data_IF_890218180121
#
_entry.id   IF_890218180121
#
_cell.length_a   1.000
_cell.length_b   1.000
_cell.length_c   1.000
_cell.angle_alpha   90.00
_cell.angle_beta   90.00
_cell.angle_gamma   90.00
#
_symmetry.space_group_name_H-M   'P 1'
#
loop_
_entity.id
_entity.type
_entity.pdbx_description
1 polymer ?
#
# COMPACT_ATOMS: atom_id res chain seq x y z
N UNK A 1 7.18 25.12 -4.91
CA UNK A 1 8.87 24.47 -5.59
C UNK A 1 7.46 23.37 -5.63
N UNK A 2 7.17 22.68 -7.06
CA UNK A 2 7.00 21.55 -7.01
C UNK A 2 7.87 20.61 -7.18
N UNK A 3 8.39 19.76 -6.37
CA UNK A 3 9.53 18.59 -6.70
C UNK A 3 9.36 17.68 -7.40
N UNK A 4 9.97 17.78 -8.87
CA UNK A 4 10.08 16.47 -9.51
C UNK A 4 11.38 16.15 -8.76
N UNK A 5 10.95 14.78 -8.74
CA UNK A 5 11.60 13.45 -8.19
C UNK A 5 11.48 12.39 -9.02
N UNK A 6 12.28 12.19 -10.36
CA UNK A 6 11.91 11.19 -11.22
C UNK A 6 12.61 9.84 -10.76
N UNK A 7 12.71 9.39 -9.48
CA UNK A 7 13.18 8.13 -9.11
C UNK A 7 12.71 7.54 -9.49
N UNK A 8 10.80 7.50 -9.55
CA UNK A 8 9.71 6.56 -9.93
C UNK A 8 8.92 6.50 -11.22
N UNK A 9 9.68 7.13 -11.90
CA UNK A 9 9.40 7.33 -13.33
C UNK A 9 9.53 5.99 -14.36
N UNK A 10 10.18 5.11 -13.61
CA UNK A 10 10.49 3.66 -14.05
C UNK A 10 9.06 2.63 -14.07
N UNK A 11 8.28 3.61 -13.07
CA UNK A 11 6.68 2.73 -12.98
C UNK A 11 5.78 3.02 -14.34
N UNK A 12 5.94 4.34 -14.99
CA UNK A 12 5.09 4.83 -16.21
C UNK A 12 5.86 4.24 -17.34
N UNK A 13 6.79 3.70 -17.42
CA UNK A 13 7.70 2.71 -18.42
C UNK A 13 7.63 1.28 -18.51
N UNK A 14 7.52 0.80 -17.09
CA UNK A 14 6.74 -0.36 -16.86
C UNK A 14 5.69 -1.21 -17.20
N UNK A 15 4.99 -0.73 -18.88
CA UNK A 15 3.56 -0.96 -19.22
C UNK A 15 3.03 -2.02 -17.78
N UNK A 16 1.64 -1.99 -17.21
CA UNK A 16 1.25 -2.78 -16.38
C UNK A 16 1.53 -3.02 -15.21
N UNK A 17 2.39 -1.59 -14.53
CA UNK A 17 2.73 -2.30 -12.89
C UNK A 17 2.01 -1.45 -12.28
N UNK A 18 0.82 -2.19 -11.71
CA UNK A 18 -0.52 -1.51 -10.77
C UNK A 18 -0.14 -2.08 -9.23
N UNK A 19 0.83 -1.53 -8.47
CA UNK A 19 1.46 -2.01 -7.33
C UNK A 19 -0.03 -1.83 -6.28
N UNK A 20 -0.48 -2.24 -5.32
CA UNK A 20 -0.68 -2.09 -3.75
C UNK A 20 0.81 -2.37 -3.03
N UNK A 21 0.49 -1.09 -2.61
CA UNK A 21 1.95 -1.28 -1.79
C UNK A 21 2.05 -0.86 0.06
N UNK A 22 2.31 -1.72 0.44
CA UNK A 22 2.30 -0.76 2.18
C UNK A 22 3.18 -1.14 2.92
N UNK A 23 3.33 0.02 3.69
CA UNK A 23 4.19 -0.02 5.13
C UNK A 23 4.27 0.25 5.99
N UNK A 24 4.61 -0.73 7.12
CA UNK A 24 4.06 -1.35 8.22
C UNK A 24 5.23 -1.09 9.41
N UNK A 25 4.94 -0.40 10.48
CA UNK A 25 5.94 -0.47 11.59
C UNK A 25 5.28 -0.56 13.05
N UNK A 26 6.41 -1.38 13.75
CA UNK A 26 5.71 -2.15 14.96
C UNK A 26 5.48 -3.31 14.51
N UNK A 27 5.89 -4.05 13.94
CA UNK A 27 5.55 -5.98 13.37
C UNK A 27 6.24 -5.88 12.84
N UNK A 28 6.44 -7.37 12.87
CA UNK A 28 7.33 -8.38 12.20
C UNK A 28 6.91 -9.13 10.70
N UNK A 29 7.56 -9.62 9.79
CA UNK A 29 7.01 -10.01 8.58
C UNK A 29 5.66 -10.96 8.61
N UNK A 30 6.11 -11.82 9.89
CA UNK A 30 5.22 -12.96 9.82
C UNK A 30 3.79 -12.83 10.69
N UNK A 31 3.86 -11.69 11.22
CA UNK A 31 2.23 -11.17 11.67
C UNK A 31 2.34 -10.35 10.57
N UNK A 32 2.48 -9.39 9.64
CA UNK A 32 2.38 -9.13 8.66
C UNK A 32 1.15 -10.03 7.71
N UNK A 33 2.01 -10.76 7.76
CA UNK A 33 1.59 -11.84 6.68
C UNK A 33 0.38 -12.40 6.96
N UNK A 34 0.21 -12.78 8.67
CA UNK A 34 -0.80 -13.30 9.20
C UNK A 34 -2.11 -12.23 9.09
N UNK A 35 -1.86 -10.74 9.62
CA UNK A 35 -2.77 -9.73 9.12
C UNK A 35 -3.43 -9.74 8.11
N UNK A 36 -2.56 -10.04 6.55
CA UNK A 36 -3.24 -10.51 5.39
C UNK A 36 -3.81 -11.62 5.27
N UNK A 37 -4.10 -12.63 6.07
CA UNK A 37 -4.71 -13.69 5.83
C UNK A 37 -3.50 -14.72 5.50
N UNK A 38 -2.11 -14.07 5.48
CA UNK A 38 -1.68 -15.50 4.96
C UNK A 38 -0.86 -16.49 6.35
N UNK A 39 -0.12 -17.84 5.52
CA UNK A 39 0.46 -18.91 6.36
C UNK A 39 2.33 -18.33 6.61
N UNK A 40 2.68 -18.03 7.75
CA UNK A 40 3.93 -17.29 6.99
C UNK A 40 5.37 -18.41 7.69
N UNK A 41 4.52 -19.59 7.88
CA UNK A 41 5.43 -21.24 7.62
C UNK A 41 5.16 -21.78 6.56
N UNK A 42 4.44 -21.05 5.50
CA UNK A 42 4.27 -21.73 4.41
C UNK A 42 4.33 -20.43 3.15
N UNK A 43 5.87 -20.08 3.24
CA UNK A 43 6.30 -19.25 2.20
C UNK A 43 7.07 -19.26 0.85
N UNK A 44 7.55 -18.76 -0.20
CA UNK A 44 8.20 -18.87 -1.27
C UNK A 44 8.52 -17.36 -1.57
N UNK A 45 10.31 -17.73 -1.59
CA UNK A 45 11.19 -16.46 -2.18
C UNK A 45 10.27 -16.32 -3.62
N UNK A 46 9.82 -15.19 -4.34
CA UNK A 46 9.28 -14.91 -5.27
C UNK A 46 9.87 -13.34 -5.78
N UNK A 47 10.60 -13.49 -7.40
CA UNK A 47 10.15 -12.09 -7.91
C UNK A 47 8.77 -11.64 -8.35
N UNK A 48 8.49 -10.26 -8.66
CA UNK A 48 6.98 -10.12 -9.25
C UNK A 48 7.07 -10.78 -10.07
N UNK A 49 7.46 -10.89 -11.16
CA UNK A 49 6.62 -12.05 -12.44
C UNK A 49 6.52 -13.13 -12.28
N UNK A 50 6.94 -13.81 -11.15
CA UNK A 50 6.98 -14.98 -10.62
C UNK A 50 5.33 -14.68 -10.18
N UNK A 51 5.08 -13.78 -9.35
CA UNK A 51 3.97 -13.43 -8.67
C UNK A 51 2.89 -13.53 -9.22
N UNK A 52 2.73 -12.76 -10.11
CA UNK A 52 2.26 -12.41 -11.26
C UNK A 52 1.70 -13.58 -11.99
N UNK A 53 2.58 -14.02 -12.67
CA UNK A 53 2.24 -15.77 -13.61
C UNK A 53 1.29 -16.88 -12.50
N UNK A 54 1.79 -16.26 -11.02
CA UNK A 54 0.64 -17.66 -10.06
C UNK A 54 -0.56 -17.37 -10.45
N UNK A 55 -1.22 -15.98 -11.16
CA UNK A 55 -2.39 -15.65 -10.89
C UNK A 55 -3.19 -16.44 -11.88
N UNK A 56 -4.28 -17.66 -11.23
CA UNK A 56 -5.27 -18.57 -12.06
C UNK A 56 -6.16 -17.79 -12.48
N UNK A 57 -6.03 -18.41 -13.99
CA UNK A 57 -7.23 -18.17 -14.96
C UNK A 57 -8.65 -19.19 -14.42
N UNK A 58 -9.42 -18.03 -13.44
CA UNK A 58 -10.43 -17.76 -12.94
C UNK A 58 -11.37 -18.57 -11.76
N UNK A 59 -10.02 -20.04 -11.63
CA UNK A 59 -11.06 -21.64 -10.57
C UNK A 59 -10.81 -20.89 -9.10
N UNK A 60 -9.65 -20.33 -8.68
CA UNK A 60 -9.20 -20.61 -6.77
C UNK A 60 -8.91 -19.40 -6.49
N UNK A 61 -9.17 -18.10 -6.99
CA UNK A 61 -8.47 -16.96 -6.72
C UNK A 61 -8.28 -16.85 -5.17
N UNK A 62 -6.63 -17.13 -5.69
CA UNK A 62 -6.05 -16.87 -4.59
C UNK A 62 -4.89 -15.22 -4.71
N UNK A 63 -5.02 -14.73 -3.41
CA UNK A 63 -3.99 -13.52 -3.90
C UNK A 63 -2.57 -13.78 -3.20
N UNK A 64 -1.75 -13.00 -3.37
CA UNK A 64 -0.16 -13.27 -2.93
C UNK A 64 0.23 -11.80 -2.61
N UNK A 65 0.79 -12.05 -1.54
CA UNK A 65 1.60 -10.89 -0.68
C UNK A 65 3.00 -11.76 -0.84
N UNK A 66 4.00 -10.41 -1.37
CA UNK A 66 5.50 -10.52 -0.82
C UNK A 66 5.69 -9.63 -0.05
N UNK A 67 6.60 -10.22 1.21
CA UNK A 67 7.07 -9.16 2.21
C UNK A 67 8.97 -9.13 2.42
N UNK A 68 9.17 -7.65 2.97
CA UNK A 68 10.40 -7.83 3.50
C UNK A 68 10.82 -6.70 4.79
N UNK A 69 11.63 -6.51 4.82
CA UNK A 69 11.85 -5.51 6.15
C UNK A 69 13.06 -4.64 6.16
N UNK A 70 12.99 -3.10 6.43
CA UNK A 70 13.54 -2.42 6.41
C UNK A 70 13.93 -1.82 6.99
N UNK A 71 15.02 -0.98 7.88
CA UNK A 71 14.96 0.02 8.99
C UNK A 71 13.80 -0.52 10.28
N UNK A 72 13.65 -1.33 10.48
CA UNK A 72 12.07 -1.71 11.26
C UNK A 72 10.89 -1.66 10.94
N UNK A 73 10.52 -1.45 9.49
CA UNK A 73 9.43 -1.47 8.75
C UNK A 73 9.25 -2.26 7.60
N UNK A 74 8.06 -3.49 7.79
CA UNK A 74 7.94 -3.90 7.16
C UNK A 74 7.13 -3.27 5.38
N UNK A 75 7.80 -3.90 4.65
CA UNK A 75 6.67 -3.02 3.19
C UNK A 75 6.35 -4.50 2.51
N UNK A 76 5.04 -4.54 2.17
CA UNK A 76 4.29 -5.64 1.77
C UNK A 76 3.78 -5.54 0.19
N UNK A 77 3.56 -5.96 -0.97
CA UNK A 77 3.74 -6.01 -2.05
C UNK A 77 2.64 -7.13 -2.34
N UNK A 78 1.10 -6.51 -3.24
CA UNK A 78 0.92 -6.98 -3.57
C UNK A 78 0.62 -7.06 -5.57
N UNK A 79 0.74 -7.86 -6.69
CA UNK A 79 1.28 -7.72 -7.76
C UNK A 79 0.43 -7.47 -8.07
N UNK A 80 -0.56 -8.43 -7.92
CA UNK A 80 -2.12 -8.64 -8.16
C UNK A 80 -3.12 -8.68 -6.72
N UNK A 81 -4.14 -7.84 -6.87
CA UNK A 81 -4.70 -7.71 -5.45
C UNK A 81 -5.49 -6.21 -5.16
N UNK A 82 -5.98 -6.41 -3.97
CA UNK A 82 -6.29 -5.00 -3.01
C UNK A 82 -6.22 -5.31 -1.57
N UNK A 83 -5.70 -6.06 -1.47
CA UNK A 83 -5.97 -6.76 0.12
C UNK A 83 -5.47 -5.79 0.95
N UNK A 84 -4.53 -5.05 0.74
CA UNK A 84 -3.85 -3.84 1.35
C UNK A 84 -4.89 -2.44 1.72
N UNK A 85 -5.54 -2.58 0.47
CA UNK A 85 -6.50 -1.28 0.18
C UNK A 85 -7.80 -1.17 1.06
N UNK A 86 -8.05 -2.72 1.30
CA UNK A 86 -9.19 -2.94 2.48
C UNK A 86 -9.19 -2.09 3.99
N UNK A 87 -9.81 -1.47 4.50
CA UNK A 87 -10.01 -0.38 5.51
C UNK A 87 -9.67 -1.51 6.73
N UNK A 88 -10.69 -2.62 6.77
CA UNK A 88 -10.66 -3.29 7.96
C UNK A 88 -8.93 -4.12 8.16
N UNK A 89 -8.50 -4.19 6.68
CA UNK A 89 -6.75 -4.87 6.92
C UNK A 89 -5.54 -3.92 7.15
N UNK A 90 -5.99 -2.46 6.91
CA UNK A 90 -5.22 -1.58 7.24
C UNK A 90 -5.36 -1.06 8.57
N UNK A 91 -6.64 -1.42 9.21
CA UNK A 91 -6.77 -1.08 11.04
C UNK A 91 -5.69 -3.01 11.26
N UNK A 92 -6.22 -3.58 11.27
CA UNK A 92 -5.05 -5.12 11.70
C UNK A 92 -3.85 -4.51 11.46
N UNK A 93 -3.60 -4.05 10.24
CA UNK A 93 -1.99 -3.88 10.11
C UNK A 93 -1.32 -3.30 11.18
N UNK A 94 -2.20 -2.02 11.21
CA UNK A 94 -1.56 -0.83 12.09
C UNK A 94 -1.65 -1.02 13.61
N UNK A 95 -2.23 -1.78 14.18
CA UNK A 95 -2.37 -2.23 15.26
C UNK A 95 -0.97 -2.85 15.95
N UNK A 96 -0.83 -1.59 17.16
CA UNK A 96 0.55 -1.59 17.62
C UNK A 96 1.57 -0.78 17.04
N UNK A 97 0.98 0.10 16.30
CA UNK A 97 1.78 0.80 15.35
C UNK A 97 1.17 1.82 14.38
N UNK A 98 1.74 1.80 12.83
CA UNK A 98 1.01 2.41 11.88
C UNK A 98 1.37 1.70 10.63
N UNK A 99 0.64 2.13 9.29
CA UNK A 99 1.06 1.72 8.19
C UNK A 99 0.55 2.86 7.14
N UNK A 100 1.08 2.91 6.19
CA UNK A 100 0.82 3.24 5.40
C UNK A 100 0.58 2.66 4.03
N UNK A 101 -0.71 2.87 2.90
CA UNK A 101 -0.19 2.00 1.47
C UNK A 101 -1.49 2.68 0.50
N UNK A 102 -0.86 3.01 -0.60
CA UNK A 102 -1.54 3.08 -2.05
C UNK A 102 -1.80 1.94 -2.43
N UNK A 103 -2.83 2.35 -4.01
CA UNK A 103 -2.92 1.82 -4.89
C UNK A 103 -2.71 2.60 -6.26
N UNK A 104 -2.01 1.94 -6.97
CA UNK A 104 -2.19 2.83 -8.35
C UNK A 104 -3.12 1.71 -8.91
N UNK A 105 -3.82 2.50 -9.98
CA UNK A 105 -4.61 1.78 -10.81
C UNK A 105 -4.73 2.23 -12.26
N UNK A 106 -4.94 1.17 -13.28
CA UNK A 106 -4.72 1.52 -14.50
C UNK A 106 -5.56 2.57 -14.87
N UNK A 107 -6.61 3.01 -14.77
CA UNK A 107 -7.77 3.91 -15.25
C UNK A 107 -7.73 4.90 -14.41
N UNK A 108 -6.74 5.17 -13.22
CA UNK A 108 -6.41 6.43 -12.66
C UNK A 108 -7.08 6.52 -10.90
N UNK A 109 -7.60 5.57 -11.07
CA UNK A 109 -8.68 5.48 -9.40
C UNK A 109 -7.11 4.93 -8.57
N UNK A 110 -6.32 5.77 -8.78
CA UNK A 110 -5.24 6.03 -7.18
C UNK A 110 -5.96 5.88 -5.65
N UNK A 111 -5.25 5.51 -4.92
CA UNK A 111 -5.68 5.45 -3.48
C UNK A 111 -4.87 5.36 -2.55
N UNK A 112 -4.76 6.53 -1.57
CA UNK A 112 -3.88 6.57 -0.45
C UNK A 112 -4.34 6.23 0.76
N UNK A 113 -3.88 5.83 1.81
CA UNK A 113 -4.47 4.83 3.08
C UNK A 113 -2.78 5.19 4.09
N UNK A 114 -4.05 5.68 5.66
CA UNK A 114 -2.95 5.88 6.05
C UNK A 114 -3.72 4.89 7.91
N UNK A 115 -3.44 4.02 8.84
CA UNK A 115 -3.94 3.86 9.77
C UNK A 115 -2.83 4.14 11.35
N UNK A 116 -3.17 4.37 12.25
CA UNK A 116 -2.88 4.25 12.97
C UNK A 116 -2.74 3.68 14.41
N UNK A 117 -2.66 2.54 14.98
CA UNK A 117 -2.71 1.64 16.05
C UNK A 117 -4.23 1.28 15.92
N UNK A 118 -4.79 0.75 14.97
CA UNK A 118 -5.99 -0.07 14.24
C UNK A 118 -7.09 1.30 14.31
N UNK A 119 -6.54 2.78 14.06
CA UNK A 119 -7.52 3.39 13.79
C UNK A 119 -6.90 4.24 12.26
N UNK A 120 -7.99 4.20 11.48
CA UNK A 120 -8.07 5.03 9.89
C UNK A 120 -7.84 6.47 10.07
N UNK A 121 -6.97 7.00 9.77
CA UNK A 121 -6.77 8.46 9.84
C UNK A 121 -6.74 8.92 8.22
N UNK A 122 -6.85 8.31 7.28
CA UNK A 122 -6.59 8.56 5.89
C UNK A 122 -6.90 7.43 5.02
N UNK A 123 -7.97 7.63 4.00
CA UNK A 123 -8.86 6.72 3.32
C UNK A 123 -9.23 7.68 2.01
N UNK A 124 -8.76 7.74 1.22
CA UNK A 124 -8.81 8.99 0.09
C UNK A 124 -8.93 8.53 -1.72
N UNK A 125 -9.55 8.46 -2.19
CA UNK A 125 -9.63 8.27 -3.74
C UNK A 125 -9.79 9.09 -4.50
N UNK A 126 -9.34 9.49 -5.74
CA UNK A 126 -8.19 9.28 -6.52
C UNK A 126 -7.76 10.67 -6.74
N UNK A 127 -7.97 11.93 -6.34
CA UNK A 127 -7.59 13.64 -7.09
C UNK A 127 -7.71 13.99 -5.71
N UNK A 128 -7.10 15.52 -5.57
CA UNK A 128 -6.78 16.73 -4.92
C UNK A 128 -6.11 16.33 -3.87
N UNK A 129 -6.88 16.76 -2.51
CA UNK A 129 -5.74 16.93 -1.33
C UNK A 129 -5.82 15.96 -0.44
N UNK A 130 -4.80 15.39 -0.19
CA UNK A 130 -5.15 14.23 0.60
C UNK A 130 -5.08 14.38 2.32
N UNK A 131 -6.61 14.52 2.44
CA UNK A 131 -6.43 14.53 4.17
C UNK A 131 -7.39 13.95 5.07
N UNK A 132 -7.24 14.06 6.45
CA UNK A 132 -7.48 12.92 7.48
C UNK A 132 -9.21 13.01 7.30
N UNK A 133 -9.54 11.89 7.65
CA UNK A 133 -11.08 11.96 7.79
C UNK A 133 -11.63 12.57 8.75
N UNK A 134 -10.88 12.80 9.88
CA UNK A 134 -11.71 13.89 10.72
C UNK A 134 -10.19 14.76 10.94
N UNK A 135 -11.35 16.19 10.54
CA UNK A 135 -10.81 16.99 10.75
C UNK A 135 -9.45 17.50 12.13
N UNK A 136 -8.62 18.14 11.70
CA UNK A 136 -7.59 18.23 12.99
C UNK A 136 -6.74 17.13 13.55
N UNK A 137 -6.97 15.87 12.79
CA UNK A 137 -6.79 14.55 13.36
C UNK A 137 -4.74 14.81 13.21
N UNK A 138 -4.29 14.59 14.39
CA UNK A 138 -2.96 15.23 14.80
C UNK A 138 -2.33 14.26 14.20
N UNK A 139 -2.56 12.98 13.88
CA UNK A 139 -1.89 11.50 13.18
C UNK A 139 -1.49 11.93 12.45
N UNK A 140 -2.53 13.26 11.17
CA UNK A 140 -1.82 13.27 9.55
C UNK A 140 -1.01 14.48 10.06
N UNK A 141 -0.16 14.62 9.00
CA UNK A 141 0.89 16.29 9.27
C UNK A 141 0.70 16.28 7.50
N UNK A 142 -0.21 17.94 7.57
CA UNK A 142 0.04 18.25 6.16
C UNK A 142 1.06 18.76 5.46
N UNK A 143 2.41 19.04 6.26
CA UNK A 143 3.66 18.66 6.09
C UNK A 143 4.30 18.39 4.92
N UNK A 144 3.90 16.63 5.02
CA UNK A 144 4.00 15.66 3.74
C UNK A 144 3.33 15.59 2.76
N UNK A 145 2.71 16.67 2.31
CA UNK A 145 1.91 16.63 1.28
C UNK A 145 2.89 17.70 0.92
N UNK A 146 3.31 18.91 1.69
CA UNK A 146 3.98 20.05 1.28
C UNK A 146 4.87 19.91 -0.18
N UNK A 147 4.63 20.41 -1.67
CA UNK A 147 5.14 20.34 -2.35
C UNK A 147 5.66 19.38 -2.86
N UNK A 148 4.30 18.46 -3.13
CA UNK A 148 4.32 17.19 -3.74
C UNK A 148 2.90 17.00 -4.52
N UNK A 149 2.23 17.13 -3.40
CA UNK A 149 0.60 17.41 -3.79
C UNK A 149 -0.01 18.51 -3.67
N UNK A 150 -0.73 19.64 -4.65
CA UNK A 150 -1.19 20.36 -4.90
C UNK A 150 -2.42 20.25 -3.86
N UNK A 151 -2.32 20.71 -2.19
CA UNK A 151 -3.67 20.44 -1.51
C UNK A 151 -4.89 21.35 -1.97
N UNK A 152 -4.71 22.48 -2.72
CA UNK A 152 -5.71 23.73 -3.23
C UNK A 152 -6.22 23.35 -4.94
N UNK A 153 -5.69 22.42 -5.28
CA UNK A 153 -6.40 21.77 -6.55
C UNK A 153 -6.96 20.51 -6.41
N UNK A 154 -8.05 20.31 -6.33
CA UNK A 154 -9.43 18.99 -6.42
C UNK A 154 -8.96 18.14 -7.40
N UNK A 155 -8.28 18.76 -8.52
CA UNK A 155 -8.24 18.11 -10.04
C UNK A 155 -6.61 17.46 -9.84
N UNK A 156 -5.68 17.34 -8.75
CA UNK A 156 -4.39 17.10 -8.75
C UNK A 156 -4.20 15.34 -8.73
N UNK A 157 -3.34 15.20 -9.75
CA UNK A 157 -3.26 13.49 -9.97
C UNK A 157 -1.99 13.15 -8.98
N UNK A 158 -2.71 12.27 -8.17
CA UNK A 158 -1.05 11.61 -7.50
C UNK A 158 -0.52 10.64 -7.95
N UNK A 159 -0.52 9.63 -8.61
CA UNK A 159 0.17 8.55 -9.02
C UNK A 159 1.74 8.76 -8.76
N UNK A 160 2.67 8.24 -9.08
CA UNK A 160 4.23 8.18 -8.46
C UNK A 160 4.82 9.30 -7.10
N UNK A 161 3.48 10.36 -7.52
CA UNK A 161 3.86 10.95 -5.98
C UNK A 161 3.38 9.94 -4.57
N UNK A 162 3.04 9.37 -4.76
CA UNK A 162 2.26 8.14 -3.42
C UNK A 162 3.82 7.28 -2.78
N UNK A 163 4.42 7.24 -3.97
CA UNK A 163 5.58 6.50 -3.52
C UNK A 163 6.56 8.03 -2.47
N UNK A 164 7.32 8.98 -2.67
CA UNK A 164 7.34 10.09 -1.78
C UNK A 164 6.37 10.66 -0.72
N UNK A 165 5.01 9.88 -1.02
CA UNK A 165 4.48 10.65 0.37
C UNK A 165 4.43 9.53 1.46
N UNK A 166 4.76 8.13 0.84
CA UNK A 166 5.09 6.75 1.62
C UNK A 166 6.22 7.04 2.45
N UNK A 167 7.66 8.11 1.60
CA UNK A 167 8.66 8.29 2.20
C UNK A 167 8.63 8.71 3.39
N UNK A 168 7.83 9.89 3.35
CA UNK A 168 7.37 11.19 4.08
C UNK A 168 6.65 10.81 4.89
N UNK A 169 5.67 9.90 5.47
CA UNK A 169 5.17 9.79 6.28
C UNK A 169 5.47 8.53 7.11
N UNK A 170 6.39 7.69 6.58
CA UNK A 170 6.88 6.74 7.22
C UNK A 170 8.24 6.69 7.61
N UNK A 171 8.94 7.66 6.95
CA UNK A 171 10.17 8.10 7.51
C UNK A 171 11.18 7.07 6.63
N UNK A 172 11.08 5.97 5.24
CA UNK A 172 11.88 5.04 4.84
C UNK A 172 12.13 5.65 3.05
N UNK A 173 12.88 5.28 2.98
CA UNK A 173 13.68 5.57 1.42
C UNK A 173 13.20 4.12 0.33
N UNK A 174 11.70 4.20 -0.26
CA UNK A 174 11.51 3.09 -1.31
C UNK A 174 12.40 2.83 -2.20
N UNK A 175 12.80 1.97 -2.24
CA UNK A 175 14.10 1.53 -2.90
C UNK A 175 13.09 0.92 -4.44
N UNK A 176 13.44 0.92 -5.58
CA UNK A 176 13.68 0.46 -6.59
C UNK A 176 13.45 -1.46 -6.99
N UNK A 177 15.13 -1.64 -5.72
CA UNK A 177 14.96 -3.10 -5.44
C UNK A 177 13.77 -3.83 -4.97
N UNK A 178 13.44 -2.99 -4.56
CA UNK A 178 12.56 -3.87 -3.77
C UNK A 178 10.61 -4.22 -5.04
N UNK A 179 11.35 -4.05 -6.04
CA UNK A 179 10.14 -4.86 -6.73
C UNK A 179 10.39 -5.37 -7.65
N UNK A 180 11.77 -5.83 -7.94
CA UNK A 180 12.45 -6.23 -8.56
C UNK A 180 13.52 -7.85 -8.18
N UNK A 181 13.29 -7.57 -6.31
CA UNK A 181 14.53 -8.62 -6.10
C UNK A 181 13.20 -10.02 -5.42
N UNK A 182 13.42 -11.28 -4.82
CA UNK A 182 12.46 -12.41 -4.88
C UNK A 182 12.88 -11.90 -3.48
N UNK A 183 10.84 -11.27 -3.10
CA UNK A 183 10.31 -11.43 -1.57
C UNK A 183 9.85 -12.82 -1.33
N UNK A 184 9.71 -12.64 0.12
CA UNK A 184 9.10 -13.75 0.80
C UNK A 184 7.45 -13.52 0.55
N UNK A 185 7.38 -14.69 -0.10
CA UNK A 185 6.27 -14.72 -0.40
C UNK A 185 4.69 -15.45 -0.08
N UNK A 186 3.55 -15.27 0.56
CA UNK A 186 2.66 -16.03 0.93
C UNK A 186 1.05 -16.25 0.11
N UNK A 187 0.47 -16.88 0.40
CA UNK A 187 -0.64 -17.34 -0.39
C UNK A 187 -1.87 -16.53 0.49
N UNK A 188 -2.57 -15.46 0.09
CA UNK A 188 -3.31 -14.87 1.12
C UNK A 188 -5.01 -15.03 0.39
N UNK A 189 -5.73 -15.13 1.09
CA UNK A 189 -7.23 -14.89 0.22
C UNK A 189 -7.65 -13.44 -0.62
N UNK A 190 -7.98 -13.83 -2.01
CA UNK A 190 -8.35 -12.64 -2.68
C UNK A 190 -9.33 -11.51 -2.32
N UNK A 191 -8.79 -10.34 -2.54
CA UNK A 191 -9.69 -9.33 -1.98
C UNK A 191 -11.23 -9.20 -1.91
N UNK A 192 -11.83 -10.44 -2.84
CA UNK A 192 -12.83 -10.48 -3.34
C UNK A 192 -13.85 -10.78 -2.51
N UNK A 193 -13.17 -11.40 -1.45
CA UNK A 193 -13.49 -12.28 0.25
C UNK A 193 -14.32 -10.96 1.51
N UNK A 194 -13.74 -9.40 0.84
CA UNK A 194 -14.21 -8.46 1.92
C UNK A 194 -14.90 -7.54 1.25
N UNK A 195 -15.54 -7.87 0.24
CA UNK A 195 -16.51 -7.17 -0.69
C UNK A 195 -17.68 -7.02 -0.14
N UNK A 196 -18.49 -6.17 0.42
CA UNK A 196 -19.92 -6.54 1.18
C UNK A 196 -19.80 -6.81 2.45
N UNK A 197 -18.66 -6.55 3.21
CA UNK A 197 -18.53 -6.62 4.57
C UNK A 197 -18.60 -5.43 5.15
N UNK A 198 -18.50 -5.43 6.68
CA UNK A 198 -18.30 -4.52 7.60
C UNK A 198 -16.45 -4.11 7.29
N UNK A 199 -15.40 -4.82 6.62
CA UNK A 199 -14.17 -4.77 6.26
C UNK A 199 -14.25 -3.02 6.01
N UNK A 200 -14.59 -2.92 4.69
CA UNK A 200 -15.14 -1.68 3.97
C UNK A 200 -15.29 -0.43 4.71
N UNK A 201 -16.42 -0.88 6.04
CA UNK A 201 -16.62 0.83 6.66
C UNK A 201 -15.62 1.54 7.28
N UNK A 202 -15.75 2.81 6.81
CA UNK A 202 -14.89 3.78 6.75
C UNK A 202 -15.79 4.75 8.03
N UNK A 203 -15.29 5.11 9.13
CA UNK A 203 -15.79 5.97 10.06
C UNK A 203 -16.52 7.39 10.00
#
# INVERSE_FOLDING_TARGET
MDIQDDRFDWIDEEEGFYSVFTLVEGVAEDEVIRRFGGDPGNTRLLVTDEIYDLQPSHQDHRGHVGVGTVGGVVFALEVVGSTGAVPGVLRDLSRGGRCFGFLLDINGDDSAHYAVDGDLVVHEEPYGPVTPLREGDARWNPVWCTGLIDVEDPTEFWGPKLFLLAERVMGVTVERSWFSRPLRTAEIPYSGIFMNTPAWDIP
#
